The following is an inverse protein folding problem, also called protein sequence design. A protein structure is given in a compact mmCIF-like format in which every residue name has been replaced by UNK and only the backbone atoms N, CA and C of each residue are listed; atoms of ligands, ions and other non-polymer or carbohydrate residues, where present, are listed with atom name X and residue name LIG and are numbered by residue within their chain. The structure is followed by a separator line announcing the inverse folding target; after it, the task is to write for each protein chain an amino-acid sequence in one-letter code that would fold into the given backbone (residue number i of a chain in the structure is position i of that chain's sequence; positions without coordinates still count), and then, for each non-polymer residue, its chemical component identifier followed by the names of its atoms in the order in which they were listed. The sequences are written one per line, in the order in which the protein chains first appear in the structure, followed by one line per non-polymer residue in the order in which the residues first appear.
data_IF_429911037558
#
_entry.id   IF_429911037558
#
_cell.length_a   1.000
_cell.length_b   1.000
_cell.length_c   1.000
_cell.angle_alpha   90.00
_cell.angle_beta   90.00
_cell.angle_gamma   90.00
#
_symmetry.space_group_name_H-M   'P 1'
#
loop_
_entity.id
_entity.type
_entity.pdbx_description
1 polymer ?
#
# COMPACT_ATOMS: atom_id res chain seq x y z
N UNK A 1 -47.12 29.31 -31.55
CA UNK A 1 -45.61 28.96 -30.83
C UNK A 1 -45.73 26.99 -30.53
N UNK A 2 -45.02 26.67 -31.26
CA UNK A 2 -44.35 25.13 -31.26
C UNK A 2 -43.58 24.94 -29.64
N UNK A 3 -44.08 24.04 -28.90
CA UNK A 3 -42.97 23.27 -27.93
C UNK A 3 -42.59 22.47 -28.64
N UNK A 4 -40.99 22.59 -28.72
CA UNK A 4 -39.92 21.82 -28.84
C UNK A 4 -40.05 20.88 -27.84
N UNK A 5 -40.11 19.55 -27.02
CA UNK A 5 -39.76 18.63 -26.07
C UNK A 5 -38.45 18.08 -26.50
N UNK A 6 -36.95 18.13 -25.64
CA UNK A 6 -35.82 17.76 -26.23
C UNK A 6 -36.21 16.16 -25.81
N UNK A 7 -36.26 15.13 -26.72
CA UNK A 7 -35.82 14.04 -26.36
C UNK A 7 -34.11 13.65 -26.21
N UNK A 8 -34.53 13.25 -25.05
CA UNK A 8 -33.20 12.83 -24.19
C UNK A 8 -32.85 11.90 -24.59
N UNK A 9 -31.65 11.31 -25.44
CA UNK A 9 -31.11 10.06 -25.71
C UNK A 9 -30.58 9.55 -24.45
N UNK A 10 -31.07 8.73 -23.94
CA UNK A 10 -30.43 8.59 -22.83
C UNK A 10 -29.41 7.11 -23.94
N UNK A 11 -27.91 7.02 -23.50
CA UNK A 11 -27.00 6.37 -23.94
C UNK A 11 -27.04 5.18 -22.86
N UNK A 12 -27.41 4.23 -23.29
CA UNK A 12 -27.38 3.20 -22.13
C UNK A 12 -25.42 2.83 -21.94
N UNK A 13 -24.51 2.91 -21.23
CA UNK A 13 -23.52 2.52 -21.33
C UNK A 13 -23.76 1.03 -21.22
N UNK A 14 -23.12 0.32 -22.29
CA UNK A 14 -22.89 -0.69 -22.21
C UNK A 14 -21.61 -1.57 -21.41
N UNK A 15 -22.38 -2.09 -20.45
CA UNK A 15 -21.45 -2.49 -19.13
C UNK A 15 -20.93 -3.69 -19.77
N UNK A 16 -19.42 -3.64 -20.03
CA UNK A 16 -18.57 -4.74 -20.71
C UNK A 16 -18.33 -5.70 -19.26
N UNK A 17 -18.74 -6.95 -18.91
CA UNK A 17 -18.59 -7.98 -17.83
C UNK A 17 -17.61 -8.20 -18.35
N UNK A 18 -16.39 -7.77 -17.83
CA UNK A 18 -15.30 -8.47 -17.40
C UNK A 18 -15.76 -9.73 -16.76
N UNK A 19 -16.19 -11.09 -17.53
CA UNK A 19 -16.00 -12.46 -16.85
C UNK A 19 -14.27 -12.20 -16.04
N UNK A 20 -14.71 -13.17 -14.64
CA UNK A 20 -13.91 -13.70 -13.78
C UNK A 20 -12.37 -14.82 -14.25
N UNK A 21 -11.31 -14.88 -14.65
CA UNK A 21 -10.65 -15.69 -15.32
C UNK A 21 -10.24 -17.18 -14.67
N UNK A 22 -11.19 -17.03 -13.25
CA UNK A 22 -11.28 -18.20 -12.69
C UNK A 22 -12.27 -19.09 -11.93
N UNK A 23 -12.49 -20.36 -12.23
CA UNK A 23 -13.73 -20.94 -11.51
C UNK A 23 -14.39 -19.92 -10.15
N UNK A 24 -15.49 -19.70 -9.71
CA UNK A 24 -16.04 -19.31 -8.20
C UNK A 24 -15.37 -20.00 -7.27
N UNK A 25 -14.71 -18.80 -6.30
CA UNK A 25 -13.81 -19.39 -4.88
C UNK A 25 -12.38 -19.79 -5.29
N UNK A 26 -11.70 -19.58 -6.15
CA UNK A 26 -10.74 -19.61 -6.71
C UNK A 26 -9.70 -18.26 -6.87
N UNK A 27 -8.49 -18.09 -6.79
CA UNK A 27 -7.39 -16.74 -6.41
C UNK A 27 -7.02 -17.24 -7.73
N UNK A 28 -7.25 -15.90 -8.69
CA UNK A 28 -6.53 -15.76 -9.97
C UNK A 28 -4.82 -14.97 -9.42
N UNK A 29 -4.11 -15.66 -10.55
CA UNK A 29 -2.41 -15.06 -10.65
C UNK A 29 -2.09 -15.10 -11.74
N UNK A 30 -1.39 -13.75 -11.60
CA UNK A 30 -0.90 -13.22 -12.82
C UNK A 30 0.09 -14.42 -13.96
N UNK A 31 0.12 -15.46 -13.57
CA UNK A 31 0.50 -16.51 -14.32
C UNK A 31 -0.26 -17.16 -15.31
N UNK A 32 -1.67 -16.62 -14.78
CA UNK A 32 -2.98 -17.60 -15.40
C UNK A 32 -3.25 -18.55 -14.68
N UNK A 33 -2.41 -18.85 -13.59
CA UNK A 33 -3.20 -19.99 -12.43
C UNK A 33 -4.46 -19.84 -11.89
N UNK A 34 -5.53 -20.87 -11.44
CA UNK A 34 -6.50 -20.70 -10.41
C UNK A 34 -6.31 -21.52 -9.31
N UNK A 35 -5.93 -21.00 -7.82
CA UNK A 35 -5.88 -21.89 -6.43
C UNK A 35 -7.31 -21.07 -5.86
N UNK A 36 -7.49 -22.67 -5.26
CA UNK A 36 -8.80 -23.15 -4.21
C UNK A 36 -8.31 -21.66 -3.21
N UNK A 37 -9.64 -20.71 -2.73
CA UNK A 37 -9.47 -19.62 -1.71
C UNK A 37 -8.60 -20.40 -0.57
N UNK A 38 -9.33 -21.17 -0.26
CA UNK A 38 -8.71 -22.19 1.18
C UNK A 38 -7.58 -22.85 1.22
N UNK A 39 -6.83 -23.34 0.12
CA UNK A 39 -5.62 -23.50 -0.09
C UNK A 39 -4.84 -22.29 -0.11
N UNK A 40 -4.92 -21.10 -1.20
CA UNK A 40 -4.40 -19.95 -0.96
C UNK A 40 -4.15 -18.84 0.39
N UNK A 41 -5.08 -19.15 1.63
CA UNK A 41 -5.22 -18.79 2.24
C UNK A 41 -4.40 -19.64 3.31
N UNK A 42 -4.88 -20.66 3.53
CA UNK A 42 -3.47 -21.17 3.92
C UNK A 42 -1.79 -21.24 3.80
N UNK A 43 -1.88 -21.01 2.56
CA UNK A 43 -0.17 -21.06 1.96
C UNK A 43 0.14 -19.11 3.01
N UNK A 44 -1.06 -18.54 2.09
CA UNK A 44 -0.42 -17.27 2.70
C UNK A 44 0.17 -16.86 4.37
N UNK A 45 -0.70 -17.53 5.04
CA UNK A 45 -0.87 -17.59 6.18
C UNK A 45 0.60 -18.56 7.02
N UNK A 46 1.20 -19.32 6.03
CA UNK A 46 2.72 -20.21 6.42
C UNK A 46 3.76 -18.97 5.89
N UNK A 47 3.13 -18.15 4.60
CA UNK A 47 4.46 -17.32 4.41
C UNK A 47 4.55 -16.23 5.45
N UNK A 48 2.96 -15.73 5.76
CA UNK A 48 3.28 -14.43 6.86
C UNK A 48 4.06 -15.03 8.13
N UNK A 49 3.76 -16.24 8.59
CA UNK A 49 4.09 -16.98 9.80
C UNK A 49 5.79 -17.54 9.40
N UNK A 50 5.96 -17.38 8.58
CA UNK A 50 7.42 -17.62 8.18
C UNK A 50 8.67 -16.29 7.76
N UNK A 51 7.78 -15.20 7.67
CA UNK A 51 8.34 -14.02 7.20
C UNK A 51 8.26 -12.76 8.42
N UNK A 52 7.64 -13.13 9.36
CA UNK A 52 6.93 -12.06 10.42
C UNK A 52 7.90 -11.80 11.26
N UNK A 53 8.12 -10.36 11.60
CA UNK A 53 9.26 -9.64 12.22
C UNK A 53 9.63 -11.20 13.69
N UNK A 54 10.48 -10.84 14.25
CA UNK A 54 10.74 -11.30 15.46
C UNK A 54 10.15 -11.03 16.63
N UNK A 55 9.66 -9.37 16.76
CA UNK A 55 8.71 -8.65 17.69
C UNK A 55 7.07 -9.55 17.41
N UNK A 56 6.94 -10.14 15.95
CA UNK A 56 5.84 -10.28 16.37
C UNK A 56 5.45 -12.17 16.39
N UNK A 57 6.39 -13.06 16.54
CA UNK A 57 6.42 -14.18 16.49
C UNK A 57 6.30 -14.40 18.46
N UNK A 58 6.42 -13.46 19.14
CA UNK A 58 6.11 -13.51 20.58
C UNK A 58 4.41 -13.17 20.87
N UNK A 59 3.89 -13.01 20.02
CA UNK A 59 2.33 -12.99 19.92
C UNK A 59 1.31 -13.44 18.92
N UNK A 60 1.69 -14.69 18.82
CA UNK A 60 1.46 -15.62 17.15
C UNK A 60 0.26 -15.85 17.92
N UNK A 61 -0.51 -16.27 18.42
CA UNK A 61 -1.93 -16.45 19.25
C UNK A 61 -2.43 -15.34 18.31
N UNK A 62 -2.53 -13.85 18.92
CA UNK A 62 -3.30 -12.85 18.83
C UNK A 62 -3.40 -12.63 17.60
N UNK A 63 -1.98 -13.09 16.43
CA UNK A 63 -1.52 -12.56 15.17
C UNK A 63 -1.96 -13.44 14.35
N UNK A 64 -2.41 -14.99 14.52
CA UNK A 64 -2.26 -15.94 13.39
C UNK A 64 -3.62 -16.61 13.92
N UNK A 65 -4.16 -15.83 15.24
CA UNK A 65 -5.37 -16.97 15.54
C UNK A 65 -4.95 -18.11 16.92
N UNK A 66 -6.20 -18.66 16.77
CA UNK A 66 -6.04 -20.06 17.59
C UNK A 66 -6.90 -20.96 16.49
N UNK A 67 -6.23 -21.86 16.64
CA UNK A 67 -7.16 -23.34 16.00
C UNK A 67 -8.55 -23.38 17.06
N UNK A 68 -9.65 -23.54 16.48
CA UNK A 68 -10.65 -23.86 16.67
C UNK A 68 -11.71 -22.97 17.92
N UNK A 69 -10.97 -21.80 17.80
CA UNK A 69 -12.28 -20.67 18.27
C UNK A 69 -13.90 -20.41 17.64
N UNK A 70 -14.41 -20.32 18.51
CA UNK A 70 -16.29 -20.48 18.42
C UNK A 70 -16.71 -19.16 17.50
N UNK A 71 -16.32 -18.22 17.29
CA UNK A 71 -16.97 -16.87 16.99
C UNK A 71 -15.89 -16.05 15.85
N UNK A 72 -14.64 -16.84 15.70
CA UNK A 72 -14.02 -15.74 14.35
C UNK A 72 -13.18 -14.53 14.92
N UNK A 73 -13.26 -14.07 16.40
CA UNK A 73 -12.86 -13.33 16.68
C UNK A 73 -11.64 -13.94 17.43
N UNK A 74 -11.24 -14.77 16.78
CA UNK A 74 -10.26 -15.64 17.36
C UNK A 74 -9.14 -15.65 16.09
N UNK A 75 -9.82 -15.02 15.19
CA UNK A 75 -8.62 -15.35 13.69
C UNK A 75 -7.61 -14.47 13.85
N UNK A 76 -7.19 -13.61 14.48
CA UNK A 76 -5.78 -12.84 14.39
C UNK A 76 -5.85 -12.06 13.08
N UNK A 77 -4.78 -10.89 13.80
CA UNK A 77 -4.74 -9.98 12.13
C UNK A 77 -4.01 -10.31 11.03
N UNK A 78 -3.67 -11.36 10.97
CA UNK A 78 -2.75 -11.58 9.81
C UNK A 78 -4.05 -12.37 8.91
N UNK A 79 -4.49 -13.48 9.76
CA UNK A 79 -5.57 -14.41 9.35
C UNK A 79 -6.78 -13.33 8.11
N UNK A 80 -7.25 -11.91 8.75
CA UNK A 80 -7.86 -10.99 8.62
C UNK A 80 -7.13 -10.41 7.58
N UNK A 81 -5.75 -10.08 6.96
CA UNK A 81 -5.18 -9.60 6.28
C UNK A 81 -5.22 -10.61 5.37
N UNK A 82 -5.04 -11.90 5.31
CA UNK A 82 -5.07 -13.14 4.39
C UNK A 82 -6.28 -13.05 3.95
N UNK A 83 -7.27 -13.08 4.43
CA UNK A 83 -8.88 -13.24 3.43
C UNK A 83 -9.06 -11.79 2.80
N UNK A 84 -8.63 -10.39 3.55
CA UNK A 84 -9.49 -9.40 3.28
C UNK A 84 -8.48 -9.10 1.46
N UNK A 85 -7.44 -9.25 1.59
CA UNK A 85 -6.56 -9.45 0.46
C UNK A 85 -6.80 -10.18 -1.05
N UNK A 86 -6.96 -11.80 -0.41
CA UNK A 86 -6.96 -12.53 -1.51
C UNK A 86 -8.57 -11.85 -1.83
N UNK A 87 -9.57 -11.98 -0.64
CA UNK A 87 -11.00 -11.44 -1.35
C UNK A 87 -11.23 -10.22 -2.66
N UNK A 88 -10.23 -9.39 -2.31
CA UNK A 88 -9.80 -8.64 -3.35
C UNK A 88 -9.23 -8.74 -4.51
N UNK A 89 -8.29 -9.78 -4.88
CA UNK A 89 -7.71 -10.79 -5.57
C UNK A 89 -8.80 -11.41 -6.38
N UNK A 90 -9.55 -11.59 -6.29
CA UNK A 90 -10.88 -12.64 -6.48
C UNK A 90 -11.94 -11.31 -7.30
N UNK A 91 -12.24 -10.48 -6.27
CA UNK A 91 -13.33 -9.34 -6.72
C UNK A 91 -12.54 -8.56 -7.88
N UNK A 92 -11.46 -8.25 -7.85
CA UNK A 92 -11.35 -7.20 -8.46
C UNK A 92 -9.79 -6.80 -9.81
N UNK A 93 -10.78 -6.97 -11.22
CA UNK A 93 -9.86 -7.25 -12.25
C UNK A 93 -8.32 -7.01 -12.36
N UNK A 94 -8.23 -5.76 -12.07
CA UNK A 94 -6.93 -5.00 -11.66
C UNK A 94 -5.85 -5.62 -11.00
N UNK A 95 -6.03 -6.53 -10.14
CA UNK A 95 -5.27 -7.33 -9.22
C UNK A 95 -5.23 -8.63 -9.53
N UNK A 96 -5.83 -8.99 -10.58
CA UNK A 96 -5.59 -10.47 -11.11
C UNK A 96 -4.37 -10.86 -11.86
N UNK A 97 -3.51 -9.76 -12.52
CA UNK A 97 -2.56 -10.14 -13.30
C UNK A 97 -1.23 -9.98 -12.26
N UNK A 98 -1.41 -9.74 -10.94
CA UNK A 98 -0.53 -9.17 -9.87
C UNK A 98 0.22 -10.99 -9.82
N UNK A 99 1.90 -10.89 -9.91
CA UNK A 99 2.00 -12.04 -10.02
C UNK A 99 2.37 -12.57 -8.02
N UNK A 100 2.31 -13.90 -7.43
CA UNK A 100 2.37 -14.54 -6.05
C UNK A 100 3.40 -13.47 -5.29
N UNK A 101 4.70 -14.06 -5.97
CA UNK A 101 5.95 -13.08 -4.72
C UNK A 101 5.43 -11.76 -4.87
N UNK A 102 4.76 -10.84 -5.94
CA UNK A 102 4.71 -9.51 -5.70
C UNK A 102 3.69 -9.09 -4.61
N UNK A 103 2.36 -10.33 -4.77
CA UNK A 103 1.80 -10.07 -3.76
C UNK A 103 1.68 -10.43 -2.49
N UNK A 104 2.55 -11.44 -2.46
CA UNK A 104 2.89 -12.04 -1.05
C UNK A 104 3.61 -11.11 0.06
N UNK A 105 4.77 -10.60 -0.90
CA UNK A 105 5.36 -9.43 0.00
C UNK A 105 4.99 -8.00 -0.31
N UNK A 106 3.92 -7.59 -0.70
CA UNK A 106 3.58 -6.24 -0.51
C UNK A 106 1.79 -5.73 -0.98
N UNK A 107 0.91 -6.86 -0.99
CA UNK A 107 -0.37 -6.92 -1.03
C UNK A 107 -0.66 -7.21 0.49
N UNK A 108 -0.26 -8.87 0.52
CA UNK A 108 -0.45 -9.58 1.93
C UNK A 108 0.09 -9.45 3.13
N UNK A 109 0.90 -8.55 3.19
CA UNK A 109 1.41 -7.66 4.39
C UNK A 109 0.53 -6.91 5.03
N UNK A 110 0.27 -7.52 6.86
CA UNK A 110 -0.58 -6.79 7.71
C UNK A 110 -0.16 -5.33 8.22
N UNK A 111 1.76 -4.99 7.30
CA UNK A 111 2.28 -4.19 8.49
C UNK A 111 3.48 -3.97 7.06
N UNK A 112 3.64 -2.99 7.10
CA UNK A 112 4.98 -2.23 6.23
C UNK A 112 6.42 -1.87 7.15
N UNK A 113 5.95 -1.49 7.95
CA UNK A 113 7.49 -1.67 9.24
C UNK A 113 7.42 -2.23 10.31
N UNK A 114 7.56 -1.31 11.48
CA UNK A 114 7.66 -1.79 13.03
C UNK A 114 5.88 -1.05 13.38
N UNK A 115 5.10 -0.60 12.91
CA UNK A 115 3.86 0.26 13.16
C UNK A 115 2.90 -1.12 13.79
N UNK A 116 2.16 -0.70 14.87
CA UNK A 116 1.38 -1.29 15.68
C UNK A 116 0.42 -2.13 14.59
N UNK A 117 0.45 -3.33 15.19
CA UNK A 117 -0.16 -4.31 14.69
C UNK A 117 -1.99 -4.42 14.95
N UNK A 118 -2.71 -3.31 14.27
CA UNK A 118 -4.19 -3.01 14.02
C UNK A 118 -5.12 -3.88 12.76
N UNK A 119 -6.44 -4.00 13.62
CA UNK A 119 -7.58 -4.47 12.66
C UNK A 119 -7.39 -3.38 11.49
N UNK A 120 -7.04 -2.59 10.59
CA UNK A 120 -7.05 -1.69 9.58
C UNK A 120 -7.68 -2.33 8.47
N UNK A 121 -7.88 -3.03 8.16
CA UNK A 121 -8.71 -4.32 6.96
C UNK A 121 -9.62 -3.66 7.01
N UNK A 122 -10.56 -4.02 7.40
CA UNK A 122 -12.26 -3.90 7.70
C UNK A 122 -12.12 -2.46 7.73
N UNK A 123 -11.63 -1.72 8.54
CA UNK A 123 -11.86 -0.09 8.22
C UNK A 123 -11.56 0.17 7.06
N UNK A 124 -10.28 -0.01 6.26
CA UNK A 124 -10.05 0.91 5.24
C UNK A 124 -10.65 0.34 4.00
N UNK A 125 -11.02 -1.44 3.79
CA UNK A 125 -11.67 -2.42 2.78
C UNK A 125 -12.84 -1.31 3.02
N UNK A 126 -13.50 -0.80 3.84
CA UNK A 126 -15.07 -0.09 4.06
C UNK A 126 -14.99 0.96 3.18
N UNK A 127 -13.73 1.80 4.00
CA UNK A 127 -13.33 2.94 3.24
C UNK A 127 -13.11 3.19 1.56
N UNK A 128 -12.43 2.63 1.10
CA UNK A 128 -12.10 1.96 -0.40
C UNK A 128 -13.32 1.63 -1.40
N UNK A 129 -14.07 1.12 -0.45
CA UNK A 129 -14.97 -0.06 -1.48
C UNK A 129 -16.17 0.71 -2.61
N UNK A 130 -16.26 1.92 -1.96
CA UNK A 130 -16.96 3.09 -2.86
C UNK A 130 -16.59 3.90 -4.12
N UNK A 131 -15.19 3.69 -3.78
CA UNK A 131 -14.37 4.19 -4.45
C UNK A 131 -13.85 3.24 -5.53
N UNK A 132 -13.67 1.67 -5.03
CA UNK A 132 -13.31 0.93 -6.27
C UNK A 132 -14.50 0.58 -6.76
N UNK A 133 -15.97 0.35 -6.46
CA UNK A 133 -17.51 0.07 -7.39
C UNK A 133 -17.33 1.25 -8.60
N UNK A 134 -17.01 2.53 -8.14
CA UNK A 134 -17.44 3.62 -9.15
C UNK A 134 -16.02 3.60 -10.63
N UNK A 135 -14.94 2.82 -10.21
CA UNK A 135 -14.05 2.42 -11.49
C UNK A 135 -14.43 1.91 -12.35
N UNK A 136 -14.02 1.80 -13.83
CA UNK A 136 -14.44 0.92 -15.14
C UNK A 136 -13.50 -0.05 -14.50
N UNK A 137 -14.00 -1.45 -14.68
CA UNK A 137 -13.85 -2.63 -14.64
C UNK A 137 -12.08 -3.00 -15.43
N UNK A 138 -12.12 -2.19 -16.40
CA UNK A 138 -10.46 -2.14 -17.02
C UNK A 138 -9.44 -1.17 -16.74
N UNK A 139 -9.58 -0.32 -15.29
CA UNK A 139 -9.07 0.66 -14.63
C UNK A 139 -7.77 -0.33 -14.72
N UNK A 140 -6.32 0.10 -14.55
CA UNK A 140 -5.04 -0.01 -14.89
C UNK A 140 -4.74 0.14 -12.67
N UNK A 141 -3.95 -0.65 -12.65
CA UNK A 141 -3.06 -0.27 -11.22
C UNK A 141 -2.99 1.33 -10.49
N UNK A 142 -2.55 1.93 -11.56
CA UNK A 142 -2.44 3.51 -11.73
C UNK A 142 -3.81 4.11 -11.45
N UNK A 143 -4.79 4.04 -12.27
CA UNK A 143 -5.73 4.52 -11.93
C UNK A 143 -6.38 4.45 -10.65
N UNK A 144 -6.50 3.26 -9.85
CA UNK A 144 -7.00 2.48 -9.01
C UNK A 144 -6.29 3.54 -7.65
N UNK A 145 -5.15 3.17 -8.05
CA UNK A 145 -3.81 3.96 -6.46
C UNK A 145 -4.43 5.78 -6.65
N UNK A 146 -4.59 6.30 -7.95
CA UNK A 146 -5.21 7.92 -8.12
C UNK A 146 -6.27 7.91 -7.57
N UNK A 147 -7.24 7.28 -7.67
CA UNK A 147 -8.92 7.12 -7.32
C UNK A 147 -8.59 7.15 -5.74
N UNK A 148 -7.89 5.96 -5.24
CA UNK A 148 -8.36 5.74 -3.87
C UNK A 148 -7.31 7.17 -3.01
N UNK A 149 -6.26 7.94 -3.57
CA UNK A 149 -5.49 8.65 -2.98
C UNK A 149 -6.38 10.12 -3.42
N UNK A 150 -7.43 10.45 -4.60
CA UNK A 150 -8.29 11.61 -4.18
C UNK A 150 -7.54 12.25 -4.95
N UNK A 151 -6.64 11.79 -6.29
CA UNK A 151 -6.11 12.74 -6.90
C UNK A 151 -7.62 12.57 -8.48
N UNK A 152 -7.39 14.29 -8.67
CA UNK A 152 -8.44 14.58 -9.62
C UNK A 152 -9.87 14.08 -9.61
N UNK A 153 -10.04 13.68 -8.32
CA UNK A 153 -11.61 13.64 -7.70
C UNK A 153 -12.15 14.01 -6.50
N UNK A 154 -13.45 13.94 -6.47
CA UNK A 154 -14.23 14.62 -5.19
C UNK A 154 -14.45 13.62 -3.81
N UNK A 155 -13.59 12.11 -4.27
CA UNK A 155 -13.62 11.19 -3.65
C UNK A 155 -12.05 10.60 -3.57
N UNK A 156 -12.10 10.18 -1.83
CA UNK A 156 -10.35 9.72 -1.70
C UNK A 156 -10.29 8.69 -0.23
N UNK A 157 -9.53 7.95 0.31
CA UNK A 157 -9.03 7.19 1.02
C UNK A 157 -9.32 8.31 2.58
N UNK A 158 -8.85 9.28 2.49
CA UNK A 158 -8.34 10.28 3.35
C UNK A 158 -9.55 10.37 4.01
N UNK A 159 -10.58 11.45 2.92
CA UNK A 159 -12.17 11.56 2.81
C UNK A 159 -13.16 10.86 3.91
N UNK A 160 -12.87 9.50 3.50
CA UNK A 160 -13.89 8.55 3.55
C UNK A 160 -13.35 7.97 5.12
N UNK A 161 -12.54 8.35 5.60
CA UNK A 161 -11.68 7.89 6.89
C UNK A 161 -12.00 9.25 7.84
N UNK A 162 -12.50 9.99 7.80
CA UNK A 162 -12.76 11.17 8.64
C UNK A 162 -11.52 13.14 8.37
N UNK A 163 -10.94 12.60 7.03
CA UNK A 163 -10.34 13.94 6.70
C UNK A 163 -8.74 14.29 7.21
N UNK A 164 -7.84 13.46 7.21
CA UNK A 164 -6.39 13.12 7.25
C UNK A 164 -5.71 14.45 6.88
N UNK A 165 -4.86 15.40 7.82
CA UNK A 165 -4.39 15.75 7.27
C UNK A 165 -2.79 15.86 7.56
N UNK A 166 -2.30 16.40 7.02
CA UNK A 166 -0.76 16.00 6.61
C UNK A 166 0.21 17.37 7.78
N UNK A 167 0.73 16.52 9.03
CA UNK A 167 1.83 17.36 9.57
C UNK A 167 3.02 16.23 9.88
N UNK A 168 3.82 17.30 9.16
CA UNK A 168 5.41 16.72 9.09
C UNK A 168 6.15 16.84 10.45
N UNK A 169 5.85 17.46 11.63
CA UNK A 169 6.62 17.51 12.61
C UNK A 169 6.43 16.76 14.19
N UNK A 170 5.15 15.40 13.25
CA UNK A 170 5.17 14.38 14.41
C UNK A 170 5.79 13.35 13.88
N UNK A 171 6.99 13.52 13.84
CA UNK A 171 8.17 12.33 13.53
C UNK A 171 8.76 11.98 14.54
N UNK A 172 9.11 11.04 15.47
CA UNK A 172 8.43 9.83 15.67
C UNK A 172 7.75 9.53 16.78
N UNK A 173 6.00 9.72 16.06
CA UNK A 173 5.31 8.54 17.28
C UNK A 173 5.46 7.74 15.93
N UNK A 174 5.06 6.31 16.37
CA UNK A 174 5.66 5.12 15.05
C UNK A 174 3.56 4.66 15.01
N UNK A 175 3.09 5.57 13.87
CA UNK A 175 2.22 4.86 13.33
C UNK A 175 1.43 4.04 12.35
N UNK A 176 0.34 3.21 12.98
CA UNK A 176 -0.34 2.62 11.96
C UNK A 176 -1.44 3.13 11.85
N UNK A 177 -2.06 2.32 10.93
CA UNK A 177 -3.41 3.36 10.10
C UNK A 177 -4.82 3.62 10.92
N UNK A 178 -4.80 2.85 11.64
CA UNK A 178 -6.05 3.20 12.68
C UNK A 178 -5.21 4.12 13.61
N UNK A 179 -4.24 4.68 14.14
CA UNK A 179 -3.59 5.55 14.75
C UNK A 179 -4.00 7.17 14.00
N UNK A 180 -3.68 6.94 12.87
CA UNK A 180 -3.98 8.15 11.64
C UNK A 180 -5.42 8.12 11.93
N UNK A 181 -5.84 7.41 11.64
CA UNK A 181 -7.41 7.72 11.32
C UNK A 181 -8.10 8.67 12.81
N UNK A 182 -7.45 8.01 14.02
CA UNK A 182 -8.35 8.29 15.33
C UNK A 182 -7.49 9.92 15.52
N UNK A 183 -6.15 10.12 15.20
CA UNK A 183 -5.97 11.25 15.30
C UNK A 183 -6.21 12.02 14.34
N UNK A 184 -6.22 11.74 13.13
CA UNK A 184 -7.09 12.76 12.31
C UNK A 184 -6.15 13.44 11.43
N UNK A 185 -4.65 13.30 11.58
CA UNK A 185 -3.81 13.59 10.67
C UNK A 185 -2.21 12.56 11.43
N UNK A 186 -1.21 12.74 10.38
CA UNK A 186 -0.08 12.11 10.32
C UNK A 186 1.02 12.85 9.38
N UNK A 187 2.10 12.25 9.85
CA UNK A 187 3.71 12.62 9.00
C UNK A 187 3.42 11.89 8.16
N UNK A 188 4.73 12.37 7.12
CA UNK A 188 4.80 11.38 6.10
C UNK A 188 4.94 10.22 6.00
N UNK A 189 5.68 8.95 7.51
CA UNK A 189 5.27 7.55 7.48
C UNK A 189 4.15 7.40 7.75
N UNK A 190 3.47 8.08 8.37
CA UNK A 190 1.40 7.82 8.46
C UNK A 190 0.97 7.62 7.63
N UNK A 191 1.14 9.15 6.73
CA UNK A 191 0.53 9.21 5.39
C UNK A 191 0.75 7.96 4.42
N UNK A 192 2.29 7.36 4.60
CA UNK A 192 2.73 6.56 3.38
C UNK A 192 2.17 5.25 3.71
N UNK A 193 2.35 4.72 5.32
CA UNK A 193 1.53 3.49 5.53
C UNK A 193 0.38 3.52 5.74
N UNK A 194 -0.76 4.42 5.82
CA UNK A 194 -2.04 4.53 5.69
C UNK A 194 -1.91 4.26 4.24
N UNK A 195 -1.70 4.76 3.74
CA UNK A 195 -1.83 4.88 1.86
C UNK A 195 -1.63 3.32 1.22
N UNK A 196 -0.72 2.88 1.34
CA UNK A 196 0.26 1.43 1.39
C UNK A 196 -1.10 0.40 1.89
N UNK A 197 -1.77 0.93 3.03
CA UNK A 197 -2.70 -0.63 3.85
C UNK A 197 -3.67 -0.21 3.40
N UNK A 198 -3.88 0.58 2.48
CA UNK A 198 -5.82 1.23 1.46
C UNK A 198 -5.38 0.83 0.20
N UNK A 199 -4.20 0.70 -0.43
CA UNK A 199 -3.56 -0.24 -1.60
C UNK A 199 -3.96 -1.44 -1.52
N UNK A 200 -3.15 -1.65 -0.39
CA UNK A 200 -3.14 -3.47 0.40
C UNK A 200 -4.48 -4.33 0.07
N UNK A 201 -5.43 -3.11 0.62
CA UNK A 201 -7.49 -3.80 0.70
C UNK A 201 -7.59 -3.64 -0.79
N UNK A 202 -7.17 -3.17 -1.47
CA UNK A 202 -7.93 -3.13 -2.77
C UNK A 202 -6.68 -3.87 -3.98
N UNK A 203 -6.40 -4.95 -3.64
CA UNK A 203 -4.83 -5.77 -4.05
C UNK A 203 -4.08 -4.87 -4.83
N UNK A 204 -3.84 -3.71 -4.58
CA UNK A 204 -2.60 -3.30 -5.34
C UNK A 204 -1.41 -3.36 -4.49
N UNK A 205 -0.36 -3.50 -5.49
CA UNK A 205 1.08 -3.49 -4.46
C UNK A 205 1.81 -2.55 -4.17
N UNK A 206 2.17 -2.09 -2.87
CA UNK A 206 2.90 -0.97 -3.04
C UNK A 206 3.79 -1.15 -1.41
N UNK A 207 4.69 -0.21 -1.67
CA UNK A 207 5.80 -0.10 -0.71
C UNK A 207 6.46 0.95 0.13
N UNK A 208 6.67 0.86 1.50
CA UNK A 208 7.32 2.18 1.59
C UNK A 208 8.78 2.58 1.17
N UNK A 209 8.34 3.66 0.97
CA UNK A 209 10.36 3.77 0.79
C UNK A 209 10.92 5.28 1.19
N UNK A 210 12.15 5.32 1.63
CA UNK A 210 12.55 6.69 2.16
C UNK A 210 13.76 6.63 2.87
N UNK A 211 14.28 7.62 2.54
CA UNK A 211 15.85 7.66 3.31
C UNK A 211 16.05 8.28 4.68
N UNK A 212 16.35 7.32 5.71
CA UNK A 212 16.48 7.44 7.12
C UNK A 212 17.30 8.59 7.28
N UNK A 213 17.98 9.17 6.42
CA UNK A 213 19.37 10.51 6.56
C UNK A 213 19.26 11.22 6.10
N UNK A 214 19.37 12.46 5.76
CA UNK A 214 20.15 13.30 4.52
C UNK A 214 20.89 13.61 4.60
N UNK A 215 22.08 13.07 3.45
CA UNK A 215 23.62 13.00 3.30
C UNK A 215 23.92 12.09 4.03
N UNK A 216 23.78 11.23 5.04
CA UNK A 216 24.32 10.10 6.01
C UNK A 216 24.33 11.38 7.30
N UNK A 217 23.24 12.32 7.43
CA UNK A 217 23.31 12.98 8.36
C UNK A 217 21.78 12.83 8.90
N UNK A 218 21.82 12.31 10.60
CA UNK A 218 20.88 11.76 11.07
C UNK A 218 20.02 13.63 11.45
N UNK A 219 20.63 14.51 11.82
CA UNK A 219 20.15 15.86 12.15
C UNK A 219 19.91 16.73 11.24
N UNK A 220 19.96 15.88 9.48
CA UNK A 220 19.43 16.64 9.02
C UNK A 220 18.17 16.01 8.29
N UNK A 221 17.20 15.35 9.43
CA UNK A 221 15.91 14.13 9.00
C UNK A 221 16.28 13.58 8.24
N UNK A 222 14.49 13.05 8.12
CA UNK A 222 14.26 11.86 7.07
C UNK A 222 13.39 12.21 6.23
N UNK A 223 12.73 11.14 5.51
CA UNK A 223 11.75 11.66 4.39
C UNK A 223 11.07 9.94 4.41
N UNK A 224 10.22 9.37 4.47
CA UNK A 224 9.00 8.73 3.65
C UNK A 224 7.98 8.56 2.83
N UNK A 225 7.94 7.76 1.48
CA UNK A 225 7.10 7.98 0.45
C UNK A 225 6.97 6.55 -0.23
N UNK A 226 5.74 6.62 -1.17
CA UNK A 226 5.44 4.95 -1.99
C UNK A 226 6.54 4.52 -2.91
N UNK A 227 6.53 3.88 -3.30
CA UNK A 227 6.63 3.18 -4.74
C UNK A 227 5.49 1.89 -5.38
N UNK A 228 4.74 2.02 -5.70
CA UNK A 228 3.58 1.66 -6.42
C UNK A 228 3.90 0.53 -7.68
N UNK A 229 3.56 -0.47 -7.33
CA UNK A 229 3.84 -1.15 -8.31
C UNK A 229 2.63 -1.35 -9.77
N UNK A 230 3.24 -0.57 -10.82
CA UNK A 230 2.03 -0.60 -12.23
C UNK A 230 1.59 -1.71 -12.96
N UNK A 231 1.95 -3.40 -12.51
CA UNK A 231 1.85 -4.46 -13.34
C UNK A 231 3.16 -4.76 -14.26
N UNK A 232 3.95 -4.15 -14.25
CA UNK A 232 5.71 -4.09 -15.14
C UNK A 232 6.67 -3.85 -14.24
N UNK A 233 6.70 -2.68 -13.45
CA UNK A 233 8.06 -2.05 -12.46
C UNK A 233 7.60 -0.68 -11.71
N UNK A 234 8.24 -1.03 -10.55
CA UNK A 234 8.32 -0.09 -9.20
C UNK A 234 8.18 1.10 -9.72
N UNK A 235 7.08 2.10 -9.47
CA UNK A 235 6.89 3.31 -9.78
C UNK A 235 7.33 4.41 -8.38
N UNK A 236 8.12 5.58 -8.41
CA UNK A 236 7.96 6.80 -7.82
C UNK A 236 6.14 7.17 -7.41
N UNK A 237 5.92 7.48 -6.40
CA UNK A 237 4.59 7.82 -6.16
C UNK A 237 4.31 8.54 -4.35
N UNK A 238 3.31 9.34 -4.29
CA UNK A 238 3.14 10.06 -2.81
C UNK A 238 1.39 9.96 -2.33
N UNK A 239 1.42 9.60 -1.63
CA UNK A 239 0.00 10.30 -0.65
C UNK A 239 -0.12 11.77 0.03
N UNK A 240 -1.12 11.81 -0.70
CA UNK A 240 -1.60 13.13 -0.70
C UNK A 240 -2.28 14.08 0.32
N UNK A 241 -2.29 13.36 1.57
CA UNK A 241 -1.38 14.59 2.71
C UNK A 241 -0.60 15.28 2.39
N UNK A 242 1.12 14.32 1.71
CA UNK A 242 1.63 15.66 1.83
C UNK A 242 2.05 15.68 0.32
N UNK A 243 2.76 17.20 -0.03
CA UNK A 243 2.98 17.52 -1.15
C UNK A 243 1.78 18.42 -1.64
N UNK A 244 1.66 18.88 -0.80
CA UNK A 244 0.25 20.04 -1.66
C UNK A 244 0.41 20.91 -2.69
N UNK A 245 0.12 20.88 -3.80
CA UNK A 245 0.21 21.36 -5.03
C UNK A 245 1.38 20.59 -5.60
N UNK A 246 1.59 19.61 -5.28
CA UNK A 246 2.74 18.63 -6.44
C UNK A 246 1.65 17.38 -7.36
N UNK A 247 2.10 17.20 -8.11
CA UNK A 247 1.93 15.45 -8.92
C UNK A 247 1.89 14.51 -8.41
N UNK A 248 1.64 13.20 -8.17
CA UNK A 248 1.87 12.00 -7.67
C UNK A 248 2.81 11.35 -8.46
N UNK A 249 2.90 11.79 -8.99
CA UNK A 249 4.28 10.71 -10.38
C UNK A 249 5.53 11.14 -11.04
N UNK A 250 5.70 13.02 -11.04
CA UNK A 250 6.60 13.35 -11.26
C UNK A 250 7.60 13.58 -9.82
N UNK A 251 8.38 12.86 -9.88
CA UNK A 251 9.75 13.36 -8.75
C UNK A 251 9.72 14.92 -8.85
N UNK A 252 10.39 15.29 -9.94
CA UNK A 252 10.99 16.19 -9.84
C UNK A 252 10.18 17.47 -9.33
N UNK A 253 8.75 17.22 -9.26
CA UNK A 253 8.02 18.85 -8.24
C UNK A 253 8.00 18.43 -6.67
N UNK A 254 8.97 17.17 -6.27
CA UNK A 254 8.98 16.83 -4.67
C UNK A 254 9.67 17.93 -4.29
N UNK A 255 9.60 18.68 -3.45
CA UNK A 255 10.87 19.51 -1.89
C UNK A 255 11.93 18.49 -2.33
N UNK A 256 11.92 17.47 -1.73
CA UNK A 256 13.10 16.42 -1.46
C UNK A 256 13.81 16.18 -2.71
N UNK A 257 13.33 15.90 -3.76
CA UNK A 257 13.78 15.35 -5.33
C UNK A 257 14.92 15.62 -6.06
N UNK A 258 16.30 16.28 -5.51
CA UNK A 258 16.77 17.30 -6.23
C UNK A 258 18.23 17.18 -5.86
N UNK A 259 19.44 17.43 -7.21
CA UNK A 259 20.54 16.92 -6.93
C UNK A 259 21.03 17.36 -5.24
N UNK A 260 20.66 18.25 -4.86
CA UNK A 260 21.34 18.97 -3.54
C UNK A 260 21.35 17.92 -1.81
N UNK A 261 20.22 17.05 -2.48
CA UNK A 261 19.93 16.04 -1.34
C UNK A 261 20.11 14.71 -2.25
N UNK A 262 20.42 14.57 -3.39
CA UNK A 262 20.65 13.47 -4.16
C UNK A 262 21.65 13.46 -4.78
N UNK A 263 23.31 13.82 -4.14
CA UNK A 263 24.53 13.93 -4.96
C UNK A 263 24.90 12.56 -5.87
N UNK A 264 25.32 12.64 -6.80
CA UNK A 264 25.64 11.45 -7.61
C UNK A 264 26.76 10.73 -6.97
N UNK A 265 27.21 10.70 -5.88
CA UNK A 265 28.24 9.97 -4.65
C UNK A 265 27.27 9.14 -4.01
N UNK A 266 26.12 9.30 -3.86
CA UNK A 266 25.07 8.56 -2.88
C UNK A 266 25.50 8.52 -1.65
N UNK A 267 25.56 9.86 -0.84
CA UNK A 267 25.53 10.53 0.40
C UNK A 267 24.64 9.83 0.89
N UNK A 268 22.80 10.26 0.34
CA UNK A 268 21.92 9.84 1.01
C UNK A 268 21.23 8.59 0.25
N UNK A 269 21.00 7.63 1.58
CA UNK A 269 20.57 6.30 1.56
C UNK A 269 19.15 5.95 1.22
N UNK A 270 19.36 5.35 0.02
CA UNK A 270 17.10 4.90 -0.23
C UNK A 270 17.02 3.37 0.20
N UNK A 271 15.81 3.21 1.43
CA UNK A 271 15.53 1.81 1.12
C UNK A 271 14.01 1.89 0.87
N UNK A 272 13.52 0.73 -0.26
CA UNK A 272 12.20 0.07 0.03
C UNK A 272 12.50 -1.23 0.86
N UNK A 273 11.09 -0.89 1.77
CA UNK A 273 11.04 -2.09 2.61
C UNK A 273 9.80 -2.85 1.97
N UNK A 274 10.17 -4.28 2.38
CA UNK A 274 9.30 -5.50 1.81
C UNK A 274 9.41 -6.32 3.21
N UNK A 275 8.56 -7.25 3.41
CA UNK A 275 8.14 -8.60 4.30
C UNK A 275 9.00 -9.83 3.75
N UNK A 276 9.23 -10.26 3.25
CA UNK A 276 10.42 -11.05 2.83
C UNK A 276 10.96 -11.00 3.64
N UNK A 277 11.87 -11.71 4.64
CA UNK A 277 13.19 -11.84 5.18
C UNK A 277 14.14 -12.49 4.95
N UNK A 278 14.39 -13.39 4.05
CA UNK A 278 15.05 -14.94 3.60
C UNK A 278 15.60 -14.43 2.26
N UNK A 279 15.17 -13.79 1.21
CA UNK A 279 15.87 -13.41 0.20
C UNK A 279 16.74 -12.76 0.11
N UNK A 280 16.93 -11.77 1.01
CA UNK A 280 18.21 -10.66 1.34
C UNK A 280 18.72 -10.24 2.66
N UNK A 281 19.57 -9.70 2.43
CA UNK A 281 20.30 -9.51 4.24
C UNK A 281 19.80 -7.66 4.18
N UNK A 282 19.64 -7.02 3.12
CA UNK A 282 19.27 -5.38 3.04
C UNK A 282 18.15 -5.06 4.19
N UNK A 283 18.02 -4.50 5.72
CA UNK A 283 17.55 -3.85 6.09
C UNK A 283 17.04 -2.08 5.71
N UNK A 284 15.76 -1.85 5.94
CA UNK A 284 15.18 -0.44 6.05
C UNK A 284 15.25 -0.16 7.32
N UNK A 285 16.12 0.78 7.01
CA UNK A 285 16.34 1.33 8.20
C UNK A 285 15.28 2.99 8.92
N UNK A 286 15.14 2.32 10.14
CA UNK A 286 14.00 3.25 10.44
C UNK A 286 14.71 4.68 11.59
N UNK A 287 14.15 5.58 10.64
CA UNK A 287 14.94 6.90 11.23
C UNK A 287 14.41 7.20 12.48
N UNK A 288 13.72 6.49 13.38
CA UNK A 288 12.86 6.26 14.43
C UNK A 288 13.35 5.52 15.52
N UNK A 289 13.75 4.54 14.73
CA UNK A 289 14.53 3.67 16.01
C UNK A 289 15.48 2.92 15.41
N UNK A 290 16.53 3.40 14.95
CA UNK A 290 17.71 3.22 14.28
C UNK A 290 18.26 1.59 14.98
N UNK A 291 18.01 1.43 15.71
CA UNK A 291 18.50 0.50 16.67
C UNK A 291 17.90 -0.98 16.17
N UNK A 292 16.78 -1.09 15.50
CA UNK A 292 15.68 -1.81 15.33
C UNK A 292 16.18 -2.43 13.39
N UNK A 293 16.59 -3.99 13.24
CA UNK A 293 16.81 -4.23 12.20
C UNK A 293 16.03 -5.41 11.47
N UNK A 294 14.75 -5.36 12.49
CA UNK A 294 13.46 -6.60 12.00
C UNK A 294 12.83 -6.01 10.70
N UNK A 295 13.16 -5.14 9.89
CA UNK A 295 11.96 -4.60 9.22
C UNK A 295 13.14 -4.86 7.51
N UNK A 296 13.02 -5.48 6.98
CA UNK A 296 14.01 -6.16 5.66
C UNK A 296 13.50 -4.80 4.85
N UNK A 297 14.68 -4.58 3.63
CA UNK A 297 14.90 -3.95 2.73
C UNK A 297 15.13 -3.89 1.32
N UNK A 298 15.10 -3.45 -0.08
CA UNK A 298 16.39 -2.95 -0.98
C UNK A 298 16.90 -1.82 -0.79
N UNK A 299 17.71 -1.79 -1.24
CA UNK A 299 18.91 -0.53 -1.53
C UNK A 299 18.04 -0.21 -3.11
N UNK A 300 17.65 1.55 -3.02
CA UNK A 300 17.20 1.91 -4.27
C UNK A 300 18.21 2.93 -4.33
N UNK A 301 19.15 3.38 -3.61
CA UNK A 301 19.73 4.73 -3.52
C UNK A 301 20.32 4.89 -5.15
N UNK A 302 20.72 3.78 -5.44
CA UNK A 302 20.58 4.30 -7.64
C UNK A 302 19.99 4.62 -7.94
N UNK A 303 18.91 4.23 -7.77
CA UNK A 303 17.53 4.39 -8.58
C UNK A 303 17.39 6.11 -7.98
N UNK A 304 17.05 6.72 -6.89
CA UNK A 304 16.75 7.68 -7.21
C UNK A 304 17.78 8.53 -6.64
N UNK A 305 19.25 8.53 -7.01
CA UNK A 305 20.39 9.53 -7.30
C UNK A 305 20.06 9.60 -9.10
N UNK A 306 19.86 8.63 -9.50
CA UNK A 306 19.49 8.53 -11.08
C UNK A 306 18.04 9.56 -11.22
N UNK A 307 17.30 9.31 -10.54
CA UNK A 307 15.99 10.11 -10.84
C UNK A 307 16.50 11.49 -10.33
N UNK A 308 16.68 11.88 -9.10
CA UNK A 308 16.51 13.20 -8.50
C UNK A 308 17.53 14.02 -8.85
N UNK A 309 18.80 13.74 -9.31
CA UNK A 309 19.90 14.23 -9.33
C UNK A 309 19.62 15.18 -10.85
N UNK A 310 18.98 14.69 -11.47
CA UNK A 310 18.61 16.00 -13.03
C UNK A 310 16.75 16.18 -12.65
N UNK A 311 16.90 16.28 -11.66
CA UNK A 311 15.77 17.35 -10.76
C UNK A 311 17.41 18.51 -10.09
#
# INVERSE_FOLDING_TARGET
MRCLIPLAASAAAVSVRIATPCPANTVPWGDGSCEPFSTAKRDALKWLRKNAPPSDLRNVATLFGTPGGVDGLDAGVAAVAANATLTAKMRWPWAWGVPRDIFRDYVLPYASANEPRTHWHGLLAKAVEPILEALPRHASIADVAEAINGYGGNSSVWQNVGGVKFHSGQTPLIYDPVSTVAFGYASCTGVSTTYIAALRVAGIPARLVGTPAWLGDPTKGNHNWVELWDGVSWRFWEGRPAGGGETLTNPCDKWFCKAARFPVNGSTKVYAARFDRHSNQTVYPLAWDPSNLDTPGIDRTNAYVGMCSNC
#
